data_IF_932165524831
#
_entry.id   IF_932165524831
#
_cell.length_a   1.000
_cell.length_b   1.000
_cell.length_c   1.000
_cell.angle_alpha   90.00
_cell.angle_beta   90.00
_cell.angle_gamma   90.00
#
_symmetry.space_group_name_H-M   'P 1'
#
loop_
_entity.id
_entity.type
_entity.pdbx_description
1 polymer ?
#
# COMPACT_ATOMS: atom_id res chain seq x y z
N UNK A 1 -14.89 2.69 35.78
CA UNK A 1 -15.98 2.80 35.52
C UNK A 1 -16.28 1.73 34.59
N UNK A 2 -17.20 0.96 34.41
CA UNK A 2 -17.32 -0.52 33.30
C UNK A 2 -17.39 -0.22 32.25
N UNK A 3 -17.16 -1.10 31.25
CA UNK A 3 -17.09 -0.96 29.62
C UNK A 3 -18.82 -1.05 29.53
N UNK A 4 -18.98 -0.20 28.21
CA UNK A 4 -20.74 -0.02 27.36
C UNK A 4 -20.99 -1.91 27.04
N UNK A 5 -21.55 -3.14 27.98
CA UNK A 5 -22.11 -3.88 27.52
C UNK A 5 -22.82 -4.16 26.05
N UNK A 6 -21.98 -4.18 24.74
CA UNK A 6 -22.60 -4.18 23.54
C UNK A 6 -22.89 -5.87 23.30
N UNK A 7 -23.77 -5.67 22.53
CA UNK A 7 -24.11 -6.89 21.86
C UNK A 7 -23.38 -7.60 20.80
N UNK A 8 -22.45 -8.13 20.56
CA UNK A 8 -21.59 -8.62 19.16
C UNK A 8 -22.48 -9.73 18.62
N UNK A 9 -22.33 -9.30 17.08
CA UNK A 9 -23.00 -10.05 16.36
C UNK A 9 -22.35 -10.23 14.67
N UNK A 10 -22.24 -11.01 14.33
CA UNK A 10 -21.92 -11.61 12.53
C UNK A 10 -22.03 -10.21 11.87
N UNK A 11 -23.38 -10.16 12.25
CA UNK A 11 -24.33 -9.61 11.18
C UNK A 11 -23.67 -8.01 11.11
N UNK A 12 -22.89 -7.35 11.97
CA UNK A 12 -22.48 -6.11 12.52
C UNK A 12 -21.19 -6.07 11.05
N UNK A 13 -20.67 -7.38 10.53
CA UNK A 13 -19.61 -7.08 9.09
C UNK A 13 -20.67 -6.83 7.66
N UNK A 14 -21.86 -7.15 8.09
CA UNK A 14 -23.09 -6.33 6.63
C UNK A 14 -23.76 -5.69 6.59
N UNK A 15 -23.03 -4.48 7.33
CA UNK A 15 -23.10 -2.87 7.26
C UNK A 15 -22.84 -2.23 5.87
N UNK A 16 -23.42 -1.92 4.98
CA UNK A 16 -22.62 -1.61 3.79
C UNK A 16 -22.24 0.30 4.13
N UNK A 17 -21.26 0.23 3.68
CA UNK A 17 -20.33 1.55 3.74
C UNK A 17 -19.14 1.38 4.99
N UNK A 18 -19.36 0.63 5.73
CA UNK A 18 -19.00 0.50 6.69
C UNK A 18 -18.69 -0.39 7.81
N UNK A 19 -17.12 -0.45 7.89
CA UNK A 19 -16.14 -1.44 8.66
C UNK A 19 -16.49 -1.50 10.06
N UNK A 20 -16.53 -2.64 10.52
CA UNK A 20 -16.72 -3.65 11.92
C UNK A 20 -16.08 -1.91 12.72
N UNK A 21 -15.33 -1.87 12.80
CA UNK A 21 -14.69 -1.02 14.20
C UNK A 21 -15.48 0.22 14.25
N UNK A 22 -16.25 1.10 12.80
CA UNK A 22 -16.90 2.25 12.78
C UNK A 22 -17.94 1.70 13.00
N UNK A 23 -18.38 0.71 12.91
CA UNK A 23 -20.27 0.10 13.16
C UNK A 23 -19.69 0.13 14.97
N UNK A 24 -18.68 -0.32 15.51
CA UNK A 24 -18.41 -0.22 17.28
C UNK A 24 -18.40 1.21 17.51
N UNK A 25 -17.66 2.09 16.92
CA UNK A 25 -17.66 3.47 17.17
C UNK A 25 -18.41 4.06 17.18
N UNK A 26 -19.49 3.58 16.49
CA UNK A 26 -21.38 4.55 16.87
C UNK A 26 -22.11 3.62 18.05
N UNK A 27 -22.12 2.36 18.38
CA UNK A 27 -22.59 2.21 19.28
C UNK A 27 -21.61 2.60 20.65
N UNK A 28 -20.72 2.38 20.64
CA UNK A 28 -19.36 2.29 21.64
C UNK A 28 -18.56 3.78 21.83
N UNK A 29 -18.83 4.87 21.41
CA UNK A 29 -18.28 6.31 21.13
C UNK A 29 -17.04 6.48 22.01
N UNK A 30 -16.12 6.74 21.14
CA UNK A 30 -14.64 7.02 21.84
C UNK A 30 -14.72 8.08 22.95
N UNK A 31 -15.12 9.40 22.47
CA UNK A 31 -15.96 10.40 23.05
C UNK A 31 -16.44 10.14 24.52
N UNK A 32 -17.23 9.52 24.67
CA UNK A 32 -17.56 8.76 26.71
C UNK A 32 -16.87 8.49 27.05
N UNK A 33 -15.45 8.25 26.43
CA UNK A 33 -14.21 7.97 27.82
C UNK A 33 -12.99 8.42 27.84
N UNK A 34 -13.39 9.99 27.51
CA UNK A 34 -12.16 10.94 27.51
C UNK A 34 -12.20 11.24 29.06
N UNK A 35 -10.80 11.43 29.56
CA UNK A 35 -10.27 11.46 30.16
C UNK A 35 -10.61 10.50 31.40
N UNK A 36 -10.84 9.26 31.34
CA UNK A 36 -10.87 7.99 31.41
C UNK A 36 -9.50 6.89 31.57
N UNK A 37 -8.88 5.95 32.21
CA UNK A 37 -7.71 5.52 31.51
C UNK A 37 -7.89 4.76 30.50
N UNK A 38 -9.05 4.36 29.98
CA UNK A 38 -9.46 3.95 28.36
C UNK A 38 -9.44 5.04 27.20
N UNK A 39 -9.15 5.95 27.64
CA UNK A 39 -9.01 7.18 26.76
C UNK A 39 -7.57 6.92 25.54
N UNK A 40 -7.71 6.62 24.39
CA UNK A 40 -6.91 6.62 23.86
C UNK A 40 -6.96 5.02 23.39
N UNK A 41 -7.78 3.88 23.39
CA UNK A 41 -8.51 3.09 22.99
C UNK A 41 -9.58 3.33 21.66
N UNK A 42 -9.54 2.41 20.91
CA UNK A 42 -10.41 2.35 19.52
C UNK A 42 -11.33 1.58 20.50
N UNK A 43 -13.17 1.33 20.05
CA UNK A 43 -14.05 0.87 20.38
C UNK A 43 -13.56 -0.87 20.05
N UNK A 44 -13.17 -1.40 19.41
CA UNK A 44 -12.48 -2.54 18.81
C UNK A 44 -11.33 -3.18 20.25
N UNK A 45 -10.29 -2.17 20.56
CA UNK A 45 -9.50 -2.30 21.68
C UNK A 45 -10.39 -2.46 22.97
N UNK A 46 -11.40 -1.98 23.11
CA UNK A 46 -12.28 -1.74 24.66
C UNK A 46 -12.91 -2.82 24.61
N UNK A 47 -13.39 -3.14 23.34
CA UNK A 47 -14.21 -5.27 23.67
C UNK A 47 -13.16 -5.62 24.02
N UNK A 48 -11.97 -5.89 22.64
CA UNK A 48 -11.19 -6.80 23.79
C UNK A 48 -10.37 -6.90 24.98
N UNK A 49 -10.38 -5.66 26.06
CA UNK A 49 -10.61 -5.60 27.17
C UNK A 49 -11.19 -6.18 27.60
N UNK A 50 -12.61 -6.21 27.65
CA UNK A 50 -13.98 -6.48 28.18
C UNK A 50 -13.95 -8.05 28.34
N UNK A 51 -13.71 -8.28 26.96
CA UNK A 51 -13.24 -9.70 26.96
C UNK A 51 -12.15 -10.24 27.75
N UNK A 52 -11.14 -9.50 27.75
CA UNK A 52 -9.79 -10.16 28.35
C UNK A 52 -8.70 -10.62 27.69
N UNK A 53 -8.93 -10.35 26.14
CA UNK A 53 -8.23 -11.35 25.40
C UNK A 53 -6.89 -10.53 24.78
N UNK A 54 -6.13 -10.81 25.01
CA UNK A 54 -4.16 -10.09 25.08
C UNK A 54 -4.19 -10.61 23.85
N UNK A 55 -3.83 -9.94 22.61
CA UNK A 55 -3.57 -10.25 21.30
C UNK A 55 -1.82 -10.06 21.21
N UNK A 56 -1.57 -9.51 22.56
CA UNK A 56 0.11 -9.10 21.97
C UNK A 56 0.90 -8.83 23.72
N UNK A 57 2.13 -9.28 23.39
CA UNK A 57 3.44 -9.33 24.59
C UNK A 57 3.27 -11.19 25.48
N UNK A 58 4.19 -10.76 26.18
CA UNK A 58 4.75 -11.71 27.11
C UNK A 58 3.32 -12.95 27.64
N UNK A 59 2.43 -12.04 27.84
CA UNK A 59 1.49 -12.97 28.36
C UNK A 59 -0.15 -12.91 27.48
N UNK A 60 0.46 -13.14 26.32
CA UNK A 60 -0.45 -12.98 25.07
C UNK A 60 -1.04 -14.76 25.16
N UNK A 61 -2.66 -14.48 24.89
CA UNK A 61 -3.36 -15.41 25.37
C UNK A 61 -3.50 -16.57 24.03
N UNK A 62 -4.18 -17.97 23.74
CA UNK A 62 -4.19 -18.31 22.88
C UNK A 62 -5.43 -17.91 21.84
N UNK A 63 -5.41 -18.13 20.10
CA UNK A 63 -6.54 -17.87 19.63
C UNK A 63 -7.48 -18.59 20.36
N UNK A 64 -8.14 -20.00 21.13
CA UNK A 64 -9.43 -19.91 21.76
C UNK A 64 -9.67 -19.11 22.49
N UNK A 65 -9.37 -18.39 23.08
CA UNK A 65 -10.04 -17.16 23.70
C UNK A 65 -10.92 -16.38 23.41
N UNK A 66 -10.83 -16.22 21.93
CA UNK A 66 -11.89 -15.47 21.04
C UNK A 66 -13.22 -16.30 20.52
N UNK A 67 -12.96 -17.82 21.15
CA UNK A 67 -14.18 -18.49 21.39
C UNK A 67 -14.58 -19.46 21.89
N UNK A 68 -14.39 -18.59 23.41
CA UNK A 68 -15.25 -18.72 24.77
C UNK A 68 -16.52 -18.60 24.89
N UNK A 69 -17.07 -17.44 23.98
CA UNK A 69 -18.25 -16.94 23.77
C UNK A 69 -18.61 -16.83 22.35
N UNK A 70 -19.84 -16.69 22.01
CA UNK A 70 -20.87 -16.16 20.47
C UNK A 70 -20.16 -14.67 20.51
N UNK A 71 -20.02 -13.55 21.40
CA UNK A 71 -19.71 -12.19 20.77
C UNK A 71 -18.05 -12.38 21.03
N UNK A 72 -17.60 -12.67 21.75
CA UNK A 72 -15.65 -12.59 21.31
C UNK A 72 -15.73 -13.20 20.01
N UNK A 73 -16.19 -14.17 19.59
CA UNK A 73 -15.57 -15.16 18.20
C UNK A 73 -16.20 -13.93 17.21
N UNK A 74 -17.23 -12.89 17.13
CA UNK A 74 -17.67 -12.18 16.52
C UNK A 74 -16.15 -10.94 16.19
N UNK A 75 -15.23 -10.82 17.11
CA UNK A 75 -13.85 -9.79 17.14
C UNK A 75 -13.30 -10.56 16.17
N UNK A 76 -13.00 -11.75 15.97
CA UNK A 76 -11.91 -12.63 15.35
C UNK A 76 -11.54 -12.19 14.05
N UNK A 77 -12.50 -11.96 12.92
CA UNK A 77 -12.46 -11.61 11.79
C UNK A 77 -11.99 -10.49 11.83
N UNK A 78 -12.35 -8.97 12.46
CA UNK A 78 -11.83 -7.72 12.39
C UNK A 78 -10.07 -7.85 13.11
N UNK A 79 -10.01 -8.94 13.96
CA UNK A 79 -8.72 -8.92 14.43
C UNK A 79 -8.17 -9.77 13.48
N UNK A 80 -8.06 -10.46 12.59
CA UNK A 80 -6.86 -11.06 11.11
C UNK A 80 -7.31 -9.83 10.29
N UNK A 81 -8.45 -9.28 10.14
CA UNK A 81 -8.26 -7.95 8.92
C UNK A 81 -7.39 -6.88 9.48
N UNK A 82 -6.99 -6.27 10.17
CA UNK A 82 -6.25 -5.72 11.13
C UNK A 82 -4.84 -5.73 11.06
N UNK A 83 -4.41 -7.45 11.67
CA UNK A 83 -3.32 -7.86 11.95
C UNK A 83 -2.34 -7.97 10.43
N UNK A 84 -3.12 -8.27 9.12
CA UNK A 84 -3.02 -8.52 7.59
C UNK A 84 -2.78 -6.56 7.53
N UNK A 85 -4.03 -5.76 7.31
CA UNK A 85 -3.17 -4.58 7.16
C UNK A 85 -2.42 -3.32 8.11
N UNK A 86 -2.42 -3.93 9.06
CA UNK A 86 -0.92 -3.00 9.50
C UNK A 86 0.52 -4.27 9.00
N UNK A 87 0.22 -5.45 8.48
CA UNK A 87 1.56 -6.12 7.26
C UNK A 87 1.78 -5.56 6.28
N UNK A 88 -0.22 -5.08 5.35
CA UNK A 88 0.67 -4.38 4.55
C UNK A 88 1.32 -3.09 4.84
N UNK A 89 0.74 -2.12 5.58
CA UNK A 89 1.71 -0.73 5.93
C UNK A 89 3.02 -1.19 6.02
N UNK A 90 3.10 -1.73 7.09
CA UNK A 90 4.70 -1.83 7.07
C UNK A 90 5.84 -2.53 6.06
N UNK A 91 4.68 -3.09 5.16
CA UNK A 91 5.91 -3.33 4.08
C UNK A 91 5.41 -2.46 2.88
N UNK A 92 4.54 -1.86 2.36
CA UNK A 92 4.01 -0.75 1.80
C UNK A 92 5.22 -0.02 1.20
N UNK A 93 5.64 0.66 0.09
CA UNK A 93 6.28 1.69 -0.47
C UNK A 93 5.78 2.26 -1.19
N UNK A 94 4.43 1.60 -1.44
CA UNK A 94 2.99 2.29 -2.21
C UNK A 94 2.83 3.93 -2.06
N UNK A 95 2.56 4.39 -0.83
CA UNK A 95 2.47 6.04 -0.65
C UNK A 95 3.69 6.94 -0.96
N UNK A 96 5.13 6.20 -1.58
CA UNK A 96 6.46 6.78 -1.69
C UNK A 96 6.12 6.73 -3.16
N UNK A 97 5.00 6.29 -4.08
CA UNK A 97 5.15 6.32 -5.00
C UNK A 97 3.69 6.94 -5.96
N UNK A 98 2.69 6.72 -5.19
CA UNK A 98 1.64 7.47 -5.97
C UNK A 98 0.79 8.52 -5.53
N UNK A 99 0.63 9.16 -6.22
CA UNK A 99 0.04 10.90 -5.97
C UNK A 99 -1.18 10.76 -5.07
N UNK A 100 -1.78 9.92 -5.21
CA UNK A 100 -3.23 10.16 -4.85
C UNK A 100 -4.06 8.20 -4.79
N UNK A 101 -4.24 8.12 -3.68
CA UNK A 101 -5.64 7.01 -3.60
C UNK A 101 -6.38 7.47 -3.69
N UNK A 102 -7.79 6.70 -5.08
CA UNK A 102 -8.90 6.72 -5.37
C UNK A 102 -9.30 6.21 -4.86
N UNK A 103 -10.69 5.87 -3.66
CA UNK A 103 -11.42 4.83 -3.01
C UNK A 103 -12.50 4.65 -3.76
N UNK A 104 -12.64 3.48 -4.30
CA UNK A 104 -14.12 3.24 -5.20
C UNK A 104 -14.90 2.41 -4.46
N UNK A 105 -16.04 2.14 -4.88
CA UNK A 105 -17.28 1.25 -4.46
C UNK A 105 -17.32 -0.08 -5.60
N UNK A 106 -16.98 0.66 -7.01
CA UNK A 106 -17.34 -0.32 -8.18
C UNK A 106 -16.13 -0.28 -8.59
N UNK A 107 -16.60 -1.94 -9.06
CA UNK A 107 -15.00 -2.55 -10.13
C UNK A 107 -14.67 -1.90 -11.39
N UNK A 108 -15.84 -1.00 -11.56
CA UNK A 108 -15.43 -0.41 -12.78
C UNK A 108 -14.86 1.34 -12.61
N UNK A 109 -13.62 1.42 -13.00
CA UNK A 109 -13.05 3.08 -13.09
C UNK A 109 -12.76 3.10 -14.19
N UNK A 110 -12.59 4.66 -14.53
CA UNK A 110 -11.61 5.35 -15.22
C UNK A 110 -11.61 6.49 -14.57
N UNK A 111 -10.00 6.39 -15.30
CA UNK A 111 -9.35 7.70 -14.34
C UNK A 111 -8.97 8.84 -15.72
N UNK A 112 -8.74 10.47 -14.76
CA UNK A 112 -9.12 11.10 -15.39
C UNK A 112 -7.75 11.67 -16.33
N UNK A 113 -7.53 12.01 -17.46
CA UNK A 113 -6.51 12.37 -18.16
C UNK A 113 -6.48 14.24 -18.72
N UNK A 114 -5.27 14.09 -18.71
CA UNK A 114 -4.96 15.88 -19.64
C UNK A 114 -4.72 15.35 -20.92
N UNK A 115 -5.95 15.68 -21.81
CA UNK A 115 -5.90 15.80 -23.47
C UNK A 115 -5.22 17.34 -23.61
N UNK A 116 -3.89 17.38 -23.36
CA UNK A 116 -3.06 18.77 -23.76
C UNK A 116 -2.61 18.38 -25.51
N UNK A 117 -3.26 18.94 -25.90
CA UNK A 117 -3.11 19.20 -27.73
C UNK A 117 -1.84 19.37 -27.52
N UNK A 118 -1.18 18.54 -28.20
CA UNK A 118 0.99 18.62 -28.19
C UNK A 118 1.35 20.34 -28.35
N UNK A 119 2.02 20.05 -27.41
CA UNK A 119 3.42 21.31 -27.24
C UNK A 119 3.18 22.74 -26.80
N UNK A 120 1.43 23.06 -25.88
CA UNK A 120 1.26 24.50 -25.59
C UNK A 120 2.28 24.14 -23.99
N UNK A 121 3.20 24.24 -23.97
CA UNK A 121 4.15 24.31 -22.04
C UNK A 121 3.35 25.50 -22.13
N UNK A 122 2.90 25.78 -20.81
CA UNK A 122 2.37 27.39 -20.35
C UNK A 122 3.46 28.27 -20.14
N UNK A 123 4.34 28.50 -21.68
CA UNK A 123 5.53 29.24 -21.91
C UNK A 123 5.52 30.20 -22.73
N UNK A 124 4.77 31.66 -22.52
CA UNK A 124 4.57 32.56 -23.06
C UNK A 124 3.99 33.74 -22.10
N UNK A 125 3.78 34.74 -22.35
CA UNK A 125 3.07 35.81 -21.48
C UNK A 125 2.21 35.97 -23.18
N UNK A 126 0.80 35.78 -22.46
CA UNK A 126 -0.54 35.73 -23.35
C UNK A 126 0.06 37.26 -24.04
N UNK A 127 0.23 37.27 -25.14
CA UNK A 127 -0.42 39.21 -25.76
C UNK A 127 -1.58 39.50 -25.70
N UNK A 128 -1.83 40.67 -25.41
CA UNK A 128 -2.72 41.29 -25.31
C UNK A 128 -4.18 41.00 -26.76
N UNK A 129 -5.24 40.84 -26.49
CA UNK A 129 -5.65 40.03 -27.26
C UNK A 129 -5.64 38.64 -28.22
N UNK A 130 -4.54 37.74 -27.48
CA UNK A 130 -4.33 36.19 -28.07
C UNK A 130 -5.03 35.90 -26.98
N UNK A 131 -5.71 34.20 -27.67
CA UNK A 131 -6.17 33.15 -26.93
C UNK A 131 -5.36 32.36 -25.76
N UNK A 132 -6.43 32.39 -25.08
CA UNK A 132 -5.22 31.64 -23.68
C UNK A 132 -4.92 30.15 -23.61
N UNK A 133 -3.98 29.60 -24.10
CA UNK A 133 -3.65 27.87 -23.77
C UNK A 133 -5.10 27.52 -23.05
N UNK A 134 -5.81 26.55 -23.38
CA UNK A 134 -6.43 25.60 -23.14
C UNK A 134 -6.06 24.46 -23.09
N UNK A 135 -6.19 23.99 -21.71
CA UNK A 135 -6.32 22.38 -21.28
C UNK A 135 -7.50 21.75 -20.84
N UNK A 136 -7.67 20.78 -22.15
CA UNK A 136 -8.85 19.83 -21.80
C UNK A 136 -8.41 18.61 -20.75
N UNK A 137 -9.81 18.40 -19.51
CA UNK A 137 -9.88 17.27 -18.56
C UNK A 137 -10.48 16.19 -19.50
N UNK A 138 -9.90 15.22 -19.72
CA UNK A 138 -11.13 14.06 -20.54
C UNK A 138 -10.90 12.79 -19.50
N UNK A 139 -12.11 11.76 -19.51
CA UNK A 139 -12.09 10.45 -18.74
C UNK A 139 -11.39 9.54 -19.61
N UNK A 140 -10.70 9.02 -19.75
CA UNK A 140 -9.79 7.64 -19.91
C UNK A 140 -10.23 7.11 -20.63
N UNK A 141 -10.18 6.50 -22.30
CA UNK A 141 -10.61 5.61 -22.94
C UNK A 141 -11.12 4.18 -22.36
N UNK A 142 -10.11 3.95 -21.85
CA UNK A 142 -9.69 2.47 -21.02
C UNK A 142 -10.01 2.20 -19.82
N UNK A 143 -10.37 1.23 -19.43
CA UNK A 143 -10.32 1.31 -17.77
C UNK A 143 -9.69 0.46 -17.41
N UNK A 144 -9.25 1.05 -15.48
CA UNK A 144 -8.32 0.47 -14.92
C UNK A 144 -8.31 -0.91 -14.24
N UNK A 145 -7.52 -1.46 -15.35
CA UNK A 145 -7.47 -2.97 -14.53
C UNK A 145 -7.27 -2.82 -12.67
N UNK A 146 -8.12 -3.60 -12.55
CA UNK A 146 -8.16 -3.83 -11.07
C UNK A 146 -7.53 -5.51 -10.55
N UNK A 147 -6.63 -6.01 -9.87
CA UNK A 147 -6.38 -6.81 -9.60
C UNK A 147 -6.62 -7.52 -8.12
N UNK A 148 -7.95 -8.38 -7.70
CA UNK A 148 -8.02 -8.83 -6.36
C UNK A 148 -6.56 -9.24 -5.85
N UNK A 149 -5.69 -9.89 -4.57
CA UNK A 149 -4.85 -9.77 -4.18
C UNK A 149 -5.22 -10.80 -3.00
N UNK A 150 -5.25 -11.46 -2.80
CA UNK A 150 -5.20 -12.79 -1.63
C UNK A 150 -4.78 -14.13 -1.01
N UNK A 151 -4.80 -14.35 -0.33
CA UNK A 151 -4.28 -15.88 0.30
C UNK A 151 -5.67 -16.48 1.33
N UNK A 152 -5.72 -17.74 0.89
CA UNK A 152 -6.53 -18.29 1.77
C UNK A 152 -5.64 -19.15 2.87
N UNK A 153 -6.15 -18.82 4.27
CA UNK A 153 -5.63 -19.74 5.25
C UNK A 153 -6.33 -20.64 5.35
N UNK A 154 -5.77 -21.99 5.70
CA UNK A 154 -6.39 -23.19 5.87
C UNK A 154 -5.92 -23.75 7.03
N UNK A 155 -6.29 -24.35 8.03
CA UNK A 155 -5.37 -24.70 9.28
C UNK A 155 -6.66 -25.41 9.63
N UNK A 156 -6.60 -26.80 10.05
CA UNK A 156 -6.72 -27.38 10.91
C UNK A 156 -7.46 -26.65 12.63
N UNK A 157 -8.81 -27.15 13.13
CA UNK A 157 -9.11 -26.35 14.35
C UNK A 157 -8.72 -26.38 15.40
N UNK A 158 -7.68 -27.33 15.72
CA UNK A 158 -7.52 -27.49 17.03
C UNK A 158 -6.17 -26.91 16.74
N UNK A 159 -5.44 -27.47 15.40
CA UNK A 159 -3.95 -26.13 15.02
C UNK A 159 -3.74 -25.09 15.47
N UNK A 160 -5.15 -23.98 14.81
CA UNK A 160 -5.45 -22.85 14.88
C UNK A 160 -5.97 -22.31 16.90
N UNK A 161 -6.53 -22.86 17.34
CA UNK A 161 -6.60 -22.25 18.41
C UNK A 161 -6.01 -22.63 19.14
N UNK A 162 -4.84 -23.84 19.68
CA UNK A 162 -3.90 -23.65 20.65
C UNK A 162 -2.65 -23.01 20.15
N UNK A 163 -2.49 -22.13 19.37
CA UNK A 163 -1.48 -21.09 19.25
C UNK A 163 -1.55 -20.10 19.64
N UNK A 164 -0.20 -19.47 20.49
CA UNK A 164 -0.50 -18.03 20.71
C UNK A 164 -0.96 -17.05 19.37
N UNK A 165 -1.83 -16.01 20.04
CA UNK A 165 -1.50 -15.02 18.85
C UNK A 165 -0.87 -14.13 18.82
N UNK A 166 -0.09 -13.85 19.26
CA UNK A 166 1.43 -13.58 18.81
C UNK A 166 2.13 -14.16 17.64
N UNK A 167 2.13 -15.17 17.65
CA UNK A 167 2.99 -16.42 16.62
C UNK A 167 2.47 -15.99 15.26
N UNK A 168 0.58 -16.38 15.34
CA UNK A 168 -0.43 -15.88 14.17
C UNK A 168 -0.23 -14.69 13.90
N UNK A 169 -0.25 -13.63 14.59
CA UNK A 169 0.01 -12.35 14.34
C UNK A 169 1.07 -11.79 13.28
N UNK A 170 2.06 -12.73 13.60
CA UNK A 170 2.79 -12.63 12.78
C UNK A 170 3.11 -13.12 11.14
N UNK A 171 2.66 -14.79 11.02
CA UNK A 171 1.97 -15.15 10.42
C UNK A 171 1.23 -14.13 9.11
N UNK A 172 0.09 -13.26 9.83
CA UNK A 172 -0.66 -13.08 9.36
C UNK A 172 -0.38 -11.46 8.57
N UNK A 173 0.68 -10.45 9.30
CA UNK A 173 1.29 -9.30 9.13
C UNK A 173 2.19 -10.09 7.78
N UNK A 174 2.75 -11.29 7.68
CA UNK A 174 3.48 -11.49 6.59
C UNK A 174 2.50 -11.55 5.42
N UNK A 175 1.52 -12.15 5.42
CA UNK A 175 0.77 -12.35 4.33
C UNK A 175 -0.01 -11.25 4.19
N UNK A 176 -0.17 -10.02 4.77
CA UNK A 176 -0.21 -8.77 4.46
C UNK A 176 1.19 -8.13 3.28
N UNK A 177 2.19 -8.19 3.85
CA UNK A 177 3.50 -7.69 3.71
C UNK A 177 3.34 -8.52 2.02
N UNK A 178 2.85 -9.78 2.12
CA UNK A 178 3.21 -10.49 0.57
C UNK A 178 1.69 -9.59 -0.67
N UNK A 179 1.02 -9.33 0.03
CA UNK A 179 -0.25 -8.96 -0.73
C UNK A 179 0.32 -7.48 -1.25
N UNK A 180 1.21 -6.47 -0.50
CA UNK A 180 1.47 -5.09 -0.66
C UNK A 180 2.62 -5.08 -1.65
N UNK A 181 3.73 -6.31 -1.59
CA UNK A 181 4.62 -6.20 -2.57
C UNK A 181 4.41 -6.99 -4.29
N UNK A 182 3.27 -7.32 -3.81
CA UNK A 182 2.36 -8.01 -5.03
C UNK A 182 1.85 -6.87 -5.98
N UNK A 183 0.67 -5.88 -4.98
CA UNK A 183 0.44 -4.34 -5.48
C UNK A 183 1.53 -3.88 -5.67
N UNK A 184 3.12 -3.49 -5.10
CA UNK A 184 3.78 -2.72 -5.78
C UNK A 184 4.32 -2.68 -7.20
N UNK A 185 4.08 -4.38 -7.25
CA UNK A 185 4.52 -5.15 -8.44
C UNK A 185 3.98 -5.21 -9.49
N UNK A 186 2.45 -4.75 -9.56
CA UNK A 186 1.30 -4.59 -10.50
C UNK A 186 1.69 -3.34 -10.75
N UNK A 187 2.33 -1.91 -9.77
CA UNK A 187 2.32 -0.49 -10.27
C UNK A 187 3.37 -0.36 -10.86
N UNK A 188 4.71 -1.23 -10.75
CA UNK A 188 5.79 -1.12 -11.71
C UNK A 188 5.26 -1.63 -13.01
N UNK A 189 4.49 -2.80 -12.96
CA UNK A 189 3.83 -3.36 -14.36
C UNK A 189 3.32 -2.31 -15.31
N UNK A 190 2.79 -1.46 -14.25
CA UNK A 190 1.76 -0.57 -15.21
C UNK A 190 2.92 0.83 -15.59
N UNK A 191 3.15 0.81 -14.73
CA UNK A 191 4.72 1.54 -15.29
C UNK A 191 5.69 1.32 -16.63
N UNK A 192 6.31 0.71 -16.60
CA UNK A 192 6.97 -0.44 -17.21
C UNK A 192 5.96 -0.45 -18.93
N UNK A 193 4.67 -1.10 -18.77
CA UNK A 193 4.19 -1.44 -20.47
C UNK A 193 2.95 -0.14 -20.41
N UNK A 194 2.24 0.45 -19.55
CA UNK A 194 1.24 1.04 -19.71
C UNK A 194 -0.20 0.83 -19.14
N UNK A 195 -0.93 1.53 -18.83
CA UNK A 195 -2.31 1.40 -18.89
C UNK A 195 -3.23 0.80 -19.15
N UNK A 196 -2.82 0.72 -20.86
CA UNK A 196 -3.79 0.65 -21.79
C UNK A 196 -3.68 2.19 -23.03
N UNK A 197 -4.10 3.09 -22.04
CA UNK A 197 -4.21 4.89 -22.50
C UNK A 197 -3.18 5.17 -22.57
N UNK A 198 -2.02 4.94 -21.82
CA UNK A 198 -1.02 5.85 -21.62
C UNK A 198 0.12 4.91 -22.19
N UNK A 199 0.78 4.85 -23.23
CA UNK A 199 1.74 4.06 -22.95
C UNK A 199 2.96 3.94 -21.96
N UNK A 200 3.92 2.55 -21.56
CA UNK A 200 4.66 2.64 -20.49
C UNK A 200 6.04 3.54 -20.84
N UNK A 201 6.73 3.84 -19.82
CA UNK A 201 7.93 4.50 -19.21
C UNK A 201 8.87 3.95 -20.45
N UNK A 202 9.71 4.82 -21.14
CA UNK A 202 10.54 5.14 -21.83
C UNK A 202 12.42 4.35 -21.11
N UNK A 203 12.61 3.33 -21.49
CA UNK A 203 13.91 2.84 -20.73
C UNK A 203 14.65 2.40 -21.74
N UNK A 204 15.75 3.58 -21.03
CA UNK A 204 17.16 3.62 -21.74
C UNK A 204 18.02 2.51 -21.16
N UNK A 205 18.40 1.70 -22.28
CA UNK A 205 19.61 0.40 -22.24
C UNK A 205 20.88 0.67 -22.26
N UNK A 206 21.56 0.84 -21.43
CA UNK A 206 22.60 0.83 -20.72
C UNK A 206 23.51 -0.17 -21.30
N UNK A 207 24.90 -0.34 -21.56
CA UNK A 207 26.03 -1.71 -22.43
C UNK A 207 26.88 -2.01 -20.96
N UNK A 208 26.80 -1.46 -19.73
CA UNK A 208 27.48 -1.53 -18.50
C UNK A 208 26.52 -1.40 -16.95
N UNK A 209 26.83 -1.40 -15.93
CA UNK A 209 26.38 -0.67 -14.70
C UNK A 209 26.23 0.77 -14.72
N UNK A 210 25.20 1.04 -14.19
CA UNK A 210 24.80 2.94 -14.11
C UNK A 210 25.99 3.18 -13.40
N UNK A 211 26.35 4.59 -14.08
CA UNK A 211 27.45 5.66 -13.99
C UNK A 211 26.29 6.96 -13.12
N UNK A 212 27.31 7.30 -11.95
CA UNK A 212 26.51 8.69 -11.88
C UNK A 212 26.38 9.93 -12.91
N UNK A 213 27.04 10.22 -13.91
CA UNK A 213 26.54 10.82 -15.39
C UNK A 213 24.95 9.89 -15.67
N UNK A 214 25.19 8.70 -15.79
CA UNK A 214 23.38 8.21 -16.45
C UNK A 214 22.43 8.84 -15.69
N UNK A 215 22.69 8.88 -14.49
CA UNK A 215 21.44 9.79 -13.48
C UNK A 215 21.63 10.88 -13.16
N UNK A 216 22.34 11.85 -13.76
CA UNK A 216 22.04 13.20 -13.97
C UNK A 216 21.61 13.23 -15.39
N UNK A 217 22.13 12.77 -16.31
CA UNK A 217 21.45 12.62 -17.28
C UNK A 217 19.40 11.64 -17.43
N UNK A 218 19.18 10.83 -16.54
CA UNK A 218 18.15 10.31 -16.20
C UNK A 218 17.04 11.92 -15.22
N UNK A 219 17.84 12.57 -14.63
CA UNK A 219 17.69 13.19 -14.03
C UNK A 219 16.85 15.10 -14.67
N UNK A 220 17.92 14.54 -16.08
CA UNK A 220 17.30 15.65 -17.18
C UNK A 220 16.41 15.38 -17.63
N UNK A 221 16.29 14.04 -18.07
CA UNK A 221 14.86 13.76 -19.03
C UNK A 221 13.91 14.17 -18.01
N UNK A 222 13.78 14.29 -16.69
CA UNK A 222 12.84 14.51 -15.97
C UNK A 222 12.51 16.11 -15.73
N UNK A 223 13.26 17.15 -16.23
CA UNK A 223 13.40 18.42 -16.21
C UNK A 223 11.77 18.96 -15.57
N UNK A 224 10.99 18.93 -16.30
CA UNK A 224 9.22 19.04 -16.40
C UNK A 224 8.93 18.75 -14.62
N UNK A 225 9.66 17.89 -14.44
CA UNK A 225 9.25 16.65 -12.90
C UNK A 225 9.96 17.06 -12.32
N UNK A 226 9.89 16.61 -10.82
CA UNK A 226 10.55 16.39 -9.70
C UNK A 226 11.05 15.22 -9.69
N UNK A 227 12.32 15.10 -10.04
CA UNK A 227 13.15 13.88 -9.33
C UNK A 227 13.04 13.38 -7.64
N UNK A 228 11.90 12.52 -7.36
CA UNK A 228 11.95 12.52 -5.68
C UNK A 228 11.59 10.98 -5.41
N UNK A 229 11.96 10.13 -6.48
CA UNK A 229 11.49 8.91 -6.30
C UNK A 229 12.67 7.78 -7.01
N UNK A 230 13.18 7.15 -6.37
CA UNK A 230 13.88 6.14 -7.59
C UNK A 230 13.18 4.40 -6.91
N UNK A 231 12.73 3.49 -8.06
CA UNK A 231 12.51 1.66 -8.17
C UNK A 231 14.01 1.31 -8.59
N UNK A 232 14.82 0.53 -7.72
CA UNK A 232 16.08 -0.27 -8.26
C UNK A 232 15.54 -1.46 -7.94
N UNK A 233 15.43 -2.22 -8.95
CA UNK A 233 16.02 -3.77 -8.26
C UNK A 233 16.92 -4.46 -7.71
N UNK A 234 17.19 -5.89 -7.32
CA UNK A 234 17.90 -5.85 -6.10
C UNK A 234 19.62 -5.94 -6.74
N UNK A 235 19.98 -5.42 -7.84
CA UNK A 235 21.41 -5.99 -8.59
C UNK A 235 21.55 -4.43 -9.03
N UNK A 236 20.82 -4.28 -9.54
CA UNK A 236 20.64 -2.24 -10.01
C UNK A 236 20.78 -1.65 -8.42
N UNK A 237 20.45 -1.70 -7.61
CA UNK A 237 20.41 -1.34 -6.02
C UNK A 237 21.77 -1.39 -5.85
N UNK A 238 22.32 -2.87 -5.43
CA UNK A 238 23.63 -2.91 -5.05
C UNK A 238 24.65 -2.18 -5.89
N UNK A 239 24.30 -1.95 -7.42
CA UNK A 239 25.57 -1.38 -8.00
C UNK A 239 25.46 0.24 -8.00
N UNK A 240 24.03 0.46 -7.25
CA UNK A 240 24.13 2.45 -7.33
C UNK A 240 25.02 2.34 -6.06
N UNK A 241 24.41 1.56 -4.84
CA UNK A 241 25.11 1.76 -3.83
C UNK A 241 27.25 1.47 -3.60
N UNK A 242 27.48 0.85 -5.47
CA UNK A 242 29.06 0.65 -5.61
C UNK A 242 29.62 2.07 -6.06
N UNK A 243 28.53 2.87 -6.66
CA UNK A 243 29.04 4.39 -7.11
C UNK A 243 29.78 4.71 -6.22
N UNK A 244 31.34 5.46 -6.47
CA UNK A 244 32.19 6.03 -5.43
C UNK A 244 31.66 7.56 -4.91
N UNK A 245 30.59 8.34 -5.61
CA UNK A 245 30.21 9.76 -5.34
C UNK A 245 29.14 9.08 -4.07
N UNK A 246 28.63 8.03 -4.08
CA UNK A 246 27.59 7.72 -3.04
C UNK A 246 28.33 6.65 -1.81
N UNK A 247 29.68 6.27 -2.06
CA UNK A 247 30.41 5.65 -0.93
C UNK A 247 31.34 7.01 0.38
N UNK A 248 31.05 8.33 -0.52
CA UNK A 248 31.81 9.22 0.86
C UNK A 248 31.37 9.53 2.27
N UNK A 249 32.36 9.41 3.16
CA UNK A 249 32.19 9.21 4.24
C UNK A 249 30.74 10.17 5.06
N UNK A 250 30.04 11.10 4.95
CA UNK A 250 28.92 11.59 5.14
C UNK A 250 27.68 10.54 4.57
N UNK A 251 27.78 9.90 3.62
CA UNK A 251 26.76 9.30 3.15
C UNK A 251 26.90 7.86 4.43
N UNK A 252 27.87 7.30 4.79
CA UNK A 252 27.89 6.17 5.99
C UNK A 252 27.13 7.19 7.51
N UNK A 253 27.89 7.93 7.35
CA UNK A 253 26.82 8.80 9.00
C UNK A 253 25.17 8.95 8.64
N UNK A 254 24.84 9.04 7.72
CA UNK A 254 22.91 8.95 7.17
C UNK A 254 22.94 7.42 7.36
N UNK A 255 23.62 5.96 7.28
CA UNK A 255 23.56 5.12 7.12
C UNK A 255 23.22 4.34 8.63
N UNK A 256 24.36 5.21 8.79
CA UNK A 256 24.82 4.58 10.38
C UNK A 256 23.96 5.30 11.75
N UNK A 257 23.48 6.41 11.46
CA UNK A 257 22.59 7.62 12.35
C UNK A 257 20.88 7.35 12.47
N UNK A 258 20.24 6.91 10.97
CA UNK A 258 19.12 6.53 11.03
C UNK A 258 18.73 5.52 9.97
N UNK A 259 19.61 4.69 9.15
CA UNK A 259 19.43 3.40 8.97
C UNK A 259 18.27 3.57 7.67
N UNK A 260 18.64 4.73 7.15
CA UNK A 260 18.14 5.34 5.31
C UNK A 260 19.35 5.04 4.59
N UNK A 261 19.02 4.15 3.26
CA UNK A 261 19.66 4.40 2.24
C UNK A 261 20.21 5.49 1.55
N UNK A 262 21.36 5.68 1.46
CA UNK A 262 21.93 7.32 0.63
C UNK A 262 20.67 7.33 -0.69
N UNK A 263 20.69 9.03 -0.33
CA UNK A 263 19.75 9.53 -1.36
C UNK A 263 20.45 10.07 -2.41
N UNK A 264 20.49 9.32 -3.42
CA UNK A 264 21.44 9.49 -4.72
C UNK A 264 20.19 10.93 -5.44
N UNK A 265 20.85 12.40 -5.45
CA UNK A 265 20.23 13.45 -6.10
C UNK A 265 19.35 14.04 -5.00
N UNK A 266 18.51 13.35 -3.81
CA UNK A 266 17.87 13.80 -2.89
C UNK A 266 16.78 13.08 -3.09
N UNK A 267 16.19 12.23 -4.15
CA UNK A 267 15.37 11.07 -4.25
C UNK A 267 15.25 10.27 -3.32
N UNK A 268 13.98 9.48 -3.15
CA UNK A 268 14.17 8.23 -1.96
C UNK A 268 14.48 7.50 -2.83
N UNK A 269 15.39 6.60 -2.55
CA UNK A 269 15.36 5.26 -2.62
C UNK A 269 14.60 3.59 -2.44
N UNK A 270 14.20 3.25 -3.11
CA UNK A 270 13.08 2.32 -2.50
C UNK A 270 13.41 0.73 -3.50
N UNK A 271 14.06 -0.08 -2.48
CA UNK A 271 14.19 -1.38 -3.16
C UNK A 271 12.66 -2.16 -3.35
N UNK A 272 13.04 -2.52 -4.65
CA UNK A 272 12.11 -3.42 -5.69
C UNK A 272 12.01 -4.65 -5.63
N UNK A 273 12.44 -5.43 -4.58
CA UNK A 273 12.53 -7.18 -5.06
C UNK A 273 11.99 -7.76 -6.31
N UNK A 274 10.65 -7.32 -6.46
CA UNK A 274 9.99 -8.08 -7.66
C UNK A 274 9.79 -7.45 -8.52
N UNK A 275 10.97 -6.22 -9.20
CA UNK A 275 11.02 -5.51 -10.24
C UNK A 275 12.42 -6.62 -10.81
N UNK A 276 12.40 -6.52 -12.23
CA UNK A 276 13.50 -6.77 -12.99
C UNK A 276 15.16 -6.65 -12.35
N UNK A 277 15.47 -7.37 -11.96
CA UNK A 277 17.13 -7.09 -11.29
C UNK A 277 18.00 -5.85 -11.46
N UNK A 278 17.58 -6.02 -13.04
CA UNK A 278 19.03 -4.66 -13.19
C UNK A 278 17.95 -3.29 -14.06
N UNK A 279 16.89 -3.22 -13.81
CA UNK A 279 16.13 -2.35 -14.31
C UNK A 279 15.87 -0.78 -12.49
N UNK A 280 16.50 0.30 -12.97
CA UNK A 280 16.11 1.58 -12.33
C UNK A 280 14.82 2.21 -13.21
N UNK A 281 13.79 3.20 -12.29
CA UNK A 281 12.82 3.59 -12.45
C UNK A 281 13.28 4.48 -11.86
N UNK A 282 12.96 5.89 -12.18
CA UNK A 282 12.89 7.31 -11.62
C UNK A 282 11.44 7.87 -12.01
N UNK A 283 10.83 8.32 -11.09
CA UNK A 283 9.93 9.19 -10.85
C UNK A 283 9.37 9.90 -10.18
N UNK A 284 8.21 10.98 -10.99
CA UNK A 284 7.55 11.89 -9.82
C UNK A 284 6.81 11.45 -9.22
N UNK A 285 6.60 11.53 -7.26
CA UNK A 285 5.60 10.63 -6.70
C UNK A 285 4.51 11.48 -6.91
N UNK A 286 4.43 12.63 -7.11
CA UNK A 286 3.38 13.52 -7.02
C UNK A 286 2.35 13.50 -8.31
N UNK A 287 2.51 13.18 -9.62
CA UNK A 287 2.43 13.16 -11.08
C UNK A 287 2.48 11.62 -11.93
N UNK A 288 3.29 10.51 -11.39
CA UNK A 288 3.53 9.34 -11.91
C UNK A 288 2.24 8.55 -11.57
N UNK A 289 1.57 8.23 -10.57
CA UNK A 289 0.92 7.08 -10.89
C UNK A 289 -0.31 7.16 -9.76
N UNK A 290 -1.53 7.06 -10.52
CA UNK A 290 -2.75 7.14 -9.06
C UNK A 290 -3.17 6.07 -8.93
N UNK A 291 -3.18 5.47 -7.51
CA UNK A 291 -3.43 4.07 -7.17
C UNK A 291 -5.12 4.10 -7.16
N UNK A 292 -6.04 2.87 -7.44
CA UNK A 292 -7.44 3.20 -7.16
C UNK A 292 -7.43 1.54 -6.18
N UNK A 293 -7.97 1.81 -4.98
CA UNK A 293 -8.57 0.86 -4.48
C UNK A 293 -10.33 0.54 -4.60
N UNK A 294 -10.97 -1.09 -4.18
CA UNK A 294 -12.02 -1.22 -3.66
C UNK A 294 -12.14 -1.53 -2.56
N UNK A 295 -12.91 -0.71 -1.45
CA UNK A 295 -12.74 -0.58 0.05
C UNK A 295 -11.48 -1.21 0.78
N UNK A 296 -11.57 -1.47 1.51
CA UNK A 296 -10.58 -1.92 2.65
C UNK A 296 -10.12 -3.51 2.52
N UNK A 297 -9.48 -4.08 3.21
CA UNK A 297 -8.76 -5.78 3.35
C UNK A 297 -10.43 -6.26 3.58
N UNK A 298 -10.60 -7.03 2.96
CA UNK A 298 -11.55 -7.91 2.86
C UNK A 298 -11.05 -9.11 3.59
N UNK A 299 -12.18 -10.16 4.65
CA UNK A 299 -11.58 -11.15 5.41
C UNK A 299 -12.53 -11.40 5.49
N UNK A 300 -12.93 -13.07 4.65
CA UNK A 300 -14.12 -13.65 4.48
C UNK A 300 -14.36 -14.75 5.41
N UNK A 301 -14.44 -15.14 6.24
CA UNK A 301 -14.51 -16.30 7.80
C UNK A 301 -15.34 -17.51 7.14
N UNK A 302 -14.95 -18.76 7.09
CA UNK A 302 -16.17 -19.82 6.81
C UNK A 302 -15.44 -21.17 7.63
N UNK A 303 -16.65 -21.64 8.08
CA UNK A 303 -16.15 -23.13 9.28
C UNK A 303 -16.79 -24.11 8.45
N UNK A 304 -15.81 -25.16 8.01
CA UNK A 304 -16.16 -25.85 7.37
C UNK A 304 -16.20 -27.34 8.32
N UNK A 305 -17.64 -27.31 8.78
CA UNK A 305 -18.01 -28.18 9.44
C UNK A 305 -17.23 -29.60 9.07
N UNK A 306 -17.56 -30.20 8.22
CA UNK A 306 -17.60 -31.73 7.48
C UNK A 306 -16.10 -32.25 7.41
N UNK A 307 -14.97 -31.18 7.61
CA UNK A 307 -13.79 -30.82 7.40
C UNK A 307 -12.48 -30.64 8.81
N UNK A 308 -13.35 -30.10 9.89
CA UNK A 308 -12.95 -29.55 11.09
C UNK A 308 -11.88 -28.74 10.92
N UNK A 309 -12.26 -28.38 9.77
CA UNK A 309 -10.78 -26.94 9.06
C UNK A 309 -11.71 -25.19 8.77
N UNK A 310 -10.68 -24.70 9.53
CA UNK A 310 -11.26 -23.20 9.65
C UNK A 310 -10.55 -22.80 8.30
N UNK A 311 -11.29 -22.04 7.27
CA UNK A 311 -10.61 -21.45 6.15
C UNK A 311 -11.09 -19.73 6.51
N UNK A 312 -9.83 -19.31 6.35
CA UNK A 312 -9.74 -17.33 6.27
C UNK A 312 -9.31 -17.02 5.16
N UNK A 313 -9.84 -15.98 3.95
CA UNK A 313 -9.86 -15.69 2.78
C UNK A 313 -9.44 -14.34 3.17
N UNK A 314 -8.39 -13.86 3.25
CA UNK A 314 -7.74 -12.34 3.09
C UNK A 314 -7.48 -11.74 1.67
N UNK A 315 -8.35 -10.69 1.53
CA UNK A 315 -7.96 -10.60 -0.28
C UNK A 315 -7.94 -8.72 -0.01
N UNK A 316 -7.62 -7.84 -0.94
CA UNK A 316 -7.43 -6.50 -1.30
C UNK A 316 -7.25 -6.54 -2.26
N UNK A 317 -8.17 -5.49 -3.12
CA UNK A 317 -8.25 -4.91 -4.63
C UNK A 317 -7.82 -3.65 -4.83
N UNK A 318 -6.63 -3.99 -5.52
CA UNK A 318 -6.12 -2.99 -6.21
C UNK A 318 -5.95 -2.42 -7.66
N UNK A 319 -5.77 -1.52 -8.72
CA UNK A 319 -5.08 -1.16 -9.29
C UNK A 319 -4.62 0.49 -9.85
N UNK A 320 -3.67 0.41 -10.65
CA UNK A 320 -2.67 1.69 -10.88
C UNK A 320 -3.40 2.47 -12.45
N UNK A 321 -2.85 3.77 -12.55
CA UNK A 321 -3.08 4.05 -13.94
C UNK A 321 -1.81 5.43 -13.67
N UNK A 322 -1.61 5.50 -15.08
CA UNK A 322 -0.68 6.33 -15.03
C UNK A 322 -1.26 7.94 -15.48
N UNK A 323 -1.17 8.74 -14.52
CA UNK A 323 -1.67 10.15 -14.51
C UNK A 323 -0.37 11.13 -16.21
N UNK A 324 0.43 11.18 -15.36
CA UNK A 324 1.23 11.77 -16.93
C UNK A 324 2.15 11.13 -17.17
N UNK A 325 2.48 9.98 -18.61
CA UNK A 325 3.31 9.74 -19.12
C UNK A 325 4.96 9.90 -19.37
N UNK A 326 4.77 11.25 -18.79
CA UNK A 326 6.10 11.82 -18.55
C UNK A 326 6.60 12.13 -17.73
N UNK A 327 6.40 11.71 -16.70
CA UNK A 327 6.71 11.72 -15.23
C UNK A 327 7.68 10.82 -14.63
N UNK A 328 7.81 9.61 -15.49
CA UNK A 328 8.69 8.33 -14.77
C UNK A 328 9.48 8.18 -16.05
N UNK A 329 10.89 7.98 -16.14
CA UNK A 329 11.78 7.29 -17.21
C UNK A 329 12.21 5.95 -16.22
N UNK A 330 13.33 5.53 -17.37
CA UNK A 330 13.71 4.00 -16.55
C UNK A 330 15.21 4.07 -17.68
N UNK A 331 15.91 3.16 -16.73
CA UNK A 331 17.15 2.41 -17.42
C UNK A 331 17.34 1.07 -16.93
N UNK A 332 18.09 0.14 -17.56
CA UNK A 332 18.25 -0.72 -18.18
C UNK A 332 19.48 -1.56 -18.22
N UNK A 333 20.13 -2.51 -17.82
CA UNK A 333 21.94 -2.93 -18.16
C UNK A 333 21.72 -3.94 -17.99
#
# INVERSE_FOLDING_TARGET
MAFENITLEKGMYGVPGKNFTQVLEELDGSQNYAGTPFAGLDAYQRQLKRFGIRVSGANCDTVEKFFTSSQSAALFPEYVARAVRQGMEMASSLPDIAATVTKIDTLDYRTVQTATASDQKIEDPVAEGAAIPETVIKTAGSLVTLHKRGRLIVSSYEALRHHRLDLFTVILRQIGAYIARRQMKDAVDVLLNGDGTNTGITVTALTAAPTYNDLVTLWGKLSDYNFNTILAGTTALQALLKITEFKDAQASLNIKGAGKLITPLGATLIHVPSMDAKKIIALDKNCALEMVQVGDVLTDYDKLIDRQMERAAVSAVAGFAQIYGGAAQGLSY
#
